data_IF_994290950253
#
_entry.id   IF_994290950253
#
_cell.length_a   1.000
_cell.length_b   1.000
_cell.length_c   1.000
_cell.angle_alpha   90.00
_cell.angle_beta   90.00
_cell.angle_gamma   90.00
#
_symmetry.space_group_name_H-M   'P 1'
#
loop_
_entity.id
_entity.type
_entity.pdbx_description
1 polymer ?
#
# COMPACT_ATOMS: atom_id res chain seq x y z
N UNK A 1 -10.76 14.88 3.24
CA UNK A 1 -9.64 14.39 3.26
C UNK A 1 -9.48 13.66 1.94
N UNK A 2 -8.09 13.01 1.95
CA UNK A 2 -8.47 12.46 1.25
C UNK A 2 -7.20 11.86 0.96
N UNK A 3 -8.00 10.16 0.75
CA UNK A 3 -6.75 9.31 0.76
C UNK A 3 -6.46 9.39 -1.03
N UNK A 4 -5.57 8.05 -0.96
CA UNK A 4 -5.05 8.62 -2.66
C UNK A 4 -6.00 8.02 -3.30
N UNK A 5 -5.82 8.86 -4.64
CA UNK A 5 -6.37 8.92 -5.91
C UNK A 5 -6.45 7.69 -6.20
N UNK A 6 -7.11 7.04 -7.26
CA UNK A 6 -7.07 5.87 -7.94
C UNK A 6 -6.05 5.34 -8.88
N UNK A 7 -5.15 6.61 -9.29
CA UNK A 7 -4.05 6.06 -9.76
C UNK A 7 -2.68 5.87 -8.94
N UNK A 8 -2.48 6.78 -7.33
CA UNK A 8 -1.73 6.64 -6.72
C UNK A 8 -2.08 5.30 -6.15
N UNK A 9 -3.16 4.48 -5.95
CA UNK A 9 -3.45 3.63 -5.08
C UNK A 9 -3.11 2.26 -5.95
N UNK A 10 -3.44 2.32 -7.33
CA UNK A 10 -2.99 1.36 -7.99
C UNK A 10 -1.73 0.95 -8.28
N UNK A 11 -0.65 2.33 -8.33
CA UNK A 11 1.05 2.42 -8.00
C UNK A 11 1.44 1.74 -6.78
N UNK A 12 0.73 2.07 -5.89
CA UNK A 12 0.89 1.60 -4.47
C UNK A 12 0.55 0.15 -4.14
N UNK A 13 -0.39 -0.55 -4.66
CA UNK A 13 -1.07 -1.34 -4.63
C UNK A 13 0.12 -2.20 -5.03
N UNK A 14 0.31 -1.71 -6.74
CA UNK A 14 1.78 -2.55 -7.38
C UNK A 14 3.24 -2.81 -6.52
N UNK A 15 3.24 -1.70 -6.33
CA UNK A 15 4.43 -1.85 -5.44
C UNK A 15 4.47 -2.66 -4.06
N UNK A 16 3.48 -2.55 -3.66
CA UNK A 16 3.64 -3.63 -2.42
C UNK A 16 3.10 -4.80 -2.62
N UNK A 17 2.49 -4.82 -3.79
CA UNK A 17 2.58 -7.05 -4.37
C UNK A 17 4.11 -6.98 -4.69
N UNK A 18 4.71 -6.12 -5.41
CA UNK A 18 6.38 -6.76 -5.57
C UNK A 18 7.01 -6.70 -4.11
N UNK A 19 6.74 -6.61 -3.33
CA UNK A 19 7.73 -6.67 -1.87
C UNK A 19 7.24 -7.89 -1.40
N UNK A 20 5.96 -8.17 -1.22
CA UNK A 20 5.35 -9.07 -0.68
C UNK A 20 5.66 -10.25 -1.40
N UNK A 21 5.78 -10.39 -2.53
CA UNK A 21 6.33 -11.23 -3.09
C UNK A 21 7.87 -11.72 -3.26
N UNK A 22 8.31 -10.94 -2.68
CA UNK A 22 9.96 -10.76 -2.60
C UNK A 22 10.26 -11.06 -0.92
N UNK A 23 8.89 -11.56 -0.13
CA UNK A 23 9.03 -12.12 1.09
C UNK A 23 9.47 -10.77 2.16
N UNK A 24 9.08 -9.64 1.69
CA UNK A 24 8.46 -8.58 3.10
C UNK A 24 7.33 -8.80 3.42
N UNK A 25 7.44 -8.09 4.73
CA UNK A 25 6.25 -8.11 5.68
C UNK A 25 5.03 -6.51 5.01
N UNK A 26 3.99 -6.57 5.20
CA UNK A 26 3.38 -5.66 4.88
C UNK A 26 4.11 -4.29 5.46
N UNK A 27 3.95 -4.78 7.04
CA UNK A 27 4.29 -3.64 8.08
C UNK A 27 5.53 -3.59 7.42
N UNK A 28 6.80 -3.60 7.42
CA UNK A 28 8.15 -3.81 6.98
C UNK A 28 8.14 -2.94 5.58
N UNK A 29 6.86 -2.64 4.84
CA UNK A 29 7.03 -1.74 3.45
C UNK A 29 6.75 -0.80 3.85
N UNK A 30 5.33 -0.53 4.87
CA UNK A 30 4.63 0.43 5.46
C UNK A 30 5.81 1.59 5.62
N UNK A 31 6.57 1.42 6.62
CA UNK A 31 7.20 1.78 7.47
C UNK A 31 8.07 2.72 6.32
N UNK A 32 8.48 2.03 5.01
CA UNK A 32 9.49 2.97 3.89
C UNK A 32 8.03 4.17 3.55
N UNK A 33 7.51 4.06 3.77
CA UNK A 33 6.28 5.31 3.18
C UNK A 33 5.46 5.54 4.52
N UNK A 34 5.96 6.80 4.85
CA UNK A 34 5.34 7.48 6.44
C UNK A 34 4.40 8.71 5.59
N UNK A 35 4.24 8.22 4.46
CA UNK A 35 3.56 9.86 4.27
C UNK A 35 2.43 9.16 4.16
N UNK A 36 1.87 7.67 4.30
CA UNK A 36 1.31 7.14 4.11
C UNK A 36 0.31 7.00 5.45
N UNK A 37 -0.95 7.47 5.40
CA UNK A 37 -1.76 7.55 6.51
C UNK A 37 -2.63 6.06 6.91
N UNK A 38 -3.01 6.28 7.87
CA UNK A 38 -3.97 4.73 8.37
C UNK A 38 -4.49 4.24 7.56
N UNK A 39 -5.91 5.35 7.08
CA UNK A 39 -6.83 5.02 5.86
C UNK A 39 -5.71 4.60 4.14
N UNK A 40 -4.67 5.48 4.54
CA UNK A 40 -4.04 5.15 2.80
C UNK A 40 -3.70 3.37 2.72
N UNK A 41 -3.35 2.98 3.74
CA UNK A 41 -2.47 1.67 3.98
C UNK A 41 -3.75 0.67 4.35
N UNK A 42 -4.90 1.09 4.83
CA UNK A 42 -6.26 0.06 5.07
C UNK A 42 -6.39 0.00 3.62
N UNK A 43 -6.38 0.84 2.83
CA UNK A 43 -6.62 1.20 1.31
C UNK A 43 -5.83 0.08 0.34
N UNK A 44 -5.17 0.11 0.68
CA UNK A 44 -3.84 -0.63 -0.09
C UNK A 44 -4.09 -2.48 0.38
N UNK A 45 -4.67 -2.27 1.54
CA UNK A 45 -4.81 -3.55 2.11
C UNK A 45 -5.94 -4.32 1.25
N UNK A 46 -7.22 -3.79 1.58
CA UNK A 46 -8.30 -3.96 0.40
C UNK A 46 -8.04 -4.32 -0.75
N UNK A 47 -7.49 -3.25 -1.20
CA UNK A 47 -7.20 -4.00 -3.16
C UNK A 47 -6.17 -5.21 -3.26
N UNK A 48 -5.26 -5.22 -1.86
CA UNK A 48 -4.30 -6.59 -2.45
C UNK A 48 -5.18 -7.89 -2.13
N UNK A 49 -6.37 -7.38 -1.50
CA UNK A 49 -7.00 -8.87 -1.43
C UNK A 49 -7.87 -9.34 -2.76
N UNK A 50 -8.21 -8.17 -3.45
CA UNK A 50 -9.14 -8.85 -4.31
C UNK A 50 -8.19 -9.29 -5.84
#
# INVERSE_FOLDING_TARGET
MKTLNNLKLRIMVRAFRIRLNNGETFGDIAADYPALTADDLKAIEEALRQ
#
